data_IF_938260896366
#
_entry.id   IF_938260896366
#
_cell.length_a   1.000
_cell.length_b   1.000
_cell.length_c   1.000
_cell.angle_alpha   90.00
_cell.angle_beta   90.00
_cell.angle_gamma   90.00
#
_symmetry.space_group_name_H-M   'P 1'
#
loop_
_entity.id
_entity.type
_entity.pdbx_description
1 polymer ?
#
# COMPACT_ATOMS: atom_id res chain seq x y z
N UNK A 1 12.70 21.03 -14.27
CA UNK A 1 11.80 20.19 -13.29
C UNK A 1 13.68 19.89 -12.42
N UNK A 2 14.09 20.92 -11.52
CA UNK A 2 15.62 21.06 -10.96
C UNK A 2 15.68 19.52 -10.29
N UNK A 3 16.33 18.10 -10.84
CA UNK A 3 16.99 17.41 -10.26
C UNK A 3 17.74 17.09 -8.68
N UNK A 4 17.86 18.53 -8.36
CA UNK A 4 19.24 18.45 -7.24
C UNK A 4 17.58 18.76 -6.01
N UNK A 5 16.81 19.64 -6.09
CA UNK A 5 15.74 19.03 -5.28
C UNK A 5 15.05 17.95 -5.18
N UNK A 6 14.84 17.13 -6.07
CA UNK A 6 13.82 15.76 -6.33
C UNK A 6 14.79 15.16 -5.87
N UNK A 7 16.06 14.86 -5.79
CA UNK A 7 16.91 14.04 -5.46
C UNK A 7 17.08 13.94 -3.97
N UNK A 8 17.30 15.38 -3.62
CA UNK A 8 17.22 15.18 -2.07
C UNK A 8 15.60 15.45 -1.30
N UNK A 9 14.77 15.74 -1.74
CA UNK A 9 13.75 15.00 -1.43
C UNK A 9 13.25 13.49 -0.97
N UNK A 10 13.64 12.41 -2.20
CA UNK A 10 13.31 11.31 -2.32
C UNK A 10 14.15 10.44 -1.39
N UNK A 11 15.43 10.86 -1.44
CA UNK A 11 16.73 9.99 -0.35
C UNK A 11 15.89 10.61 0.94
N UNK A 12 15.32 11.70 1.09
CA UNK A 12 15.29 11.75 2.73
C UNK A 12 14.22 10.93 3.37
N UNK A 13 13.46 10.75 2.37
CA UNK A 13 11.99 9.72 2.54
C UNK A 13 12.23 7.96 2.01
N UNK A 14 13.39 8.20 1.81
CA UNK A 14 13.58 6.23 1.29
C UNK A 14 14.11 5.87 2.79
N UNK A 15 14.11 6.40 3.75
CA UNK A 15 13.81 5.61 5.07
C UNK A 15 12.80 5.31 5.59
N UNK A 16 11.62 6.55 4.90
CA UNK A 16 10.46 5.99 5.85
C UNK A 16 9.60 5.29 4.23
N UNK A 17 9.93 5.24 3.32
CA UNK A 17 9.79 3.72 2.76
C UNK A 17 9.47 2.99 3.01
N UNK A 18 10.97 2.56 2.96
CA UNK A 18 12.18 1.09 3.67
C UNK A 18 10.94 0.66 4.73
N UNK A 19 10.44 1.27 5.50
CA UNK A 19 9.76 0.89 6.67
C UNK A 19 8.76 0.58 6.72
N UNK A 20 8.03 1.51 6.13
CA UNK A 20 6.85 1.15 5.43
C UNK A 20 6.22 -0.36 4.58
N UNK A 21 7.93 -0.54 3.43
CA UNK A 21 7.59 -1.85 2.83
C UNK A 21 7.74 -2.85 3.77
N UNK A 22 8.68 -2.47 4.88
CA UNK A 22 8.81 -3.80 5.44
C UNK A 22 7.61 -3.85 6.17
N UNK A 23 6.89 -3.41 6.95
CA UNK A 23 5.41 -3.71 7.60
C UNK A 23 4.26 -4.44 6.57
N UNK A 24 4.58 -3.56 5.55
CA UNK A 24 3.33 -4.20 4.72
C UNK A 24 3.89 -5.18 4.10
N UNK A 25 5.01 -5.59 3.94
CA UNK A 25 5.96 -7.10 3.32
C UNK A 25 5.15 -8.37 4.79
N UNK A 26 5.52 -7.74 5.93
CA UNK A 26 4.91 -8.43 7.07
C UNK A 26 4.03 -9.18 7.28
N UNK A 27 2.95 -8.00 6.95
CA UNK A 27 1.72 -8.05 6.91
C UNK A 27 0.96 -9.07 6.06
N UNK A 28 1.46 -9.02 5.11
CA UNK A 28 1.24 -9.94 3.60
C UNK A 28 1.62 -11.13 4.11
N UNK A 29 2.91 -11.53 4.71
CA UNK A 29 3.62 -13.05 5.16
C UNK A 29 2.82 -13.39 6.00
N UNK A 30 2.50 -12.84 6.97
CA UNK A 30 1.43 -13.08 8.24
C UNK A 30 0.53 -13.66 8.35
N UNK A 31 -0.22 -13.01 7.52
CA UNK A 31 -1.46 -13.39 6.98
C UNK A 31 -1.53 -14.30 5.73
N UNK A 32 -0.86 -14.88 4.99
CA UNK A 32 -0.48 -15.64 3.99
C UNK A 32 0.06 -17.20 4.94
N UNK A 33 0.97 -16.91 5.59
CA UNK A 33 1.24 -18.17 6.59
C UNK A 33 -0.09 -18.97 7.31
N UNK A 34 -1.55 -18.10 7.85
CA UNK A 34 -2.28 -18.58 8.20
C UNK A 34 -3.33 -19.31 6.95
N UNK A 35 -2.93 -19.26 5.74
CA UNK A 35 -4.15 -19.90 5.01
C UNK A 35 -3.77 -21.30 5.10
N UNK A 36 -3.06 -22.40 5.11
CA UNK A 36 -3.08 -23.36 5.40
C UNK A 36 -3.52 -24.02 6.44
N UNK A 37 -3.40 -23.02 7.53
CA UNK A 37 -4.97 -23.56 8.55
C UNK A 37 -6.12 -23.52 8.27
N UNK A 38 -6.56 -22.32 7.55
CA UNK A 38 -8.21 -22.26 6.69
C UNK A 38 -8.05 -23.33 6.06
N UNK A 39 -7.34 -23.66 5.27
CA UNK A 39 -7.68 -24.56 4.47
C UNK A 39 -7.76 -26.10 5.46
N UNK A 40 -7.46 -26.17 6.76
CA UNK A 40 -7.34 -27.73 7.35
C UNK A 40 -8.74 -27.63 7.88
N UNK A 41 -9.53 -26.02 8.31
CA UNK A 41 -10.06 -26.12 8.42
C UNK A 41 -11.71 -25.70 7.70
N UNK A 42 -11.71 -25.79 6.71
CA UNK A 42 -12.47 -25.55 5.46
C UNK A 42 -14.19 -25.90 5.49
N UNK A 43 -14.00 -27.08 6.43
CA UNK A 43 -15.71 -27.85 6.21
C UNK A 43 -15.64 -26.80 7.53
N UNK A 44 -15.72 -26.46 8.67
CA UNK A 44 -16.42 -25.36 9.69
C UNK A 44 -16.60 -24.57 9.04
N UNK A 45 -15.58 -23.66 8.19
CA UNK A 45 -15.35 -22.55 7.72
C UNK A 45 -16.84 -22.38 6.14
N UNK A 46 -16.90 -23.35 5.69
CA UNK A 46 -18.11 -23.66 4.51
C UNK A 46 -19.34 -23.93 5.58
N UNK A 47 -19.50 -24.53 6.39
CA UNK A 47 -20.78 -24.78 7.63
C UNK A 47 -21.18 -23.14 8.04
N UNK A 48 -20.57 -22.46 8.38
CA UNK A 48 -20.46 -21.16 9.13
C UNK A 48 -21.11 -20.30 7.94
N UNK A 49 -20.32 -20.08 6.98
CA UNK A 49 -20.47 -19.59 5.18
C UNK A 49 -22.25 -20.14 4.59
N UNK A 50 -22.42 -21.25 5.35
CA UNK A 50 -23.19 -21.45 4.49
C UNK A 50 -25.04 -21.22 5.07
N UNK A 51 -24.50 -20.25 6.23
CA UNK A 51 -25.60 -19.58 7.08
C UNK A 51 -25.43 -18.28 6.90
N UNK A 52 -25.01 -17.93 5.96
CA UNK A 52 -25.28 -16.43 5.03
C UNK A 52 -25.91 -16.64 4.14
N UNK A 53 -27.08 -15.52 3.70
CA UNK A 53 -27.88 -15.41 2.82
C UNK A 53 -27.25 -15.37 1.72
N UNK A 54 -27.73 -15.66 0.05
CA UNK A 54 -26.79 -15.73 -0.79
C UNK A 54 -26.92 -14.38 -1.64
N UNK A 55 -28.11 -13.47 -1.00
CA UNK A 55 -28.48 -12.51 -1.50
C UNK A 55 -27.17 -11.40 -0.81
N UNK A 56 -27.00 -11.43 0.26
CA UNK A 56 -25.97 -10.76 0.72
C UNK A 56 -24.36 -10.73 0.06
N UNK A 57 -24.47 -11.75 -0.29
CA UNK A 57 -23.03 -12.23 -0.83
C UNK A 57 -23.02 -11.58 -2.14
N UNK A 58 -24.03 -11.96 -2.79
CA UNK A 58 -23.92 -11.34 -4.32
C UNK A 58 -24.34 -9.67 -4.76
N UNK A 59 -24.26 -9.37 -3.18
CA UNK A 59 -24.36 -7.46 -2.88
C UNK A 59 -22.74 -6.93 -2.98
N UNK A 60 -21.86 -8.13 -2.27
CA UNK A 60 -20.68 -7.74 -2.44
C UNK A 60 -19.64 -8.22 -3.42
N UNK A 61 -20.28 -8.76 -4.40
CA UNK A 61 -19.84 -9.47 -5.57
C UNK A 61 -18.98 -10.36 -5.60
N UNK A 62 -19.32 -11.70 -4.48
CA UNK A 62 -18.89 -13.14 -4.38
C UNK A 62 -19.81 -14.03 -5.21
N UNK A 63 -19.67 -14.29 -6.62
CA UNK A 63 -20.23 -14.96 -6.90
C UNK A 63 -20.13 -16.45 -6.61
N UNK A 64 -19.16 -17.34 -6.19
CA UNK A 64 -19.01 -18.51 -5.97
C UNK A 64 -18.57 -18.76 -4.24
N UNK A 65 -18.77 -19.50 -3.26
CA UNK A 65 -17.92 -20.03 -2.27
C UNK A 65 -16.77 -20.55 -2.51
N UNK A 66 -16.34 -21.39 -3.88
CA UNK A 66 -15.50 -21.99 -4.04
C UNK A 66 -13.88 -20.94 -4.60
N UNK A 67 -14.46 -19.60 -4.84
CA UNK A 67 -13.42 -18.50 -5.08
C UNK A 67 -13.09 -17.97 -4.21
N UNK A 68 -13.71 -17.74 -2.96
CA UNK A 68 -12.62 -17.84 -1.71
C UNK A 68 -12.44 -18.49 -1.18
N UNK A 69 -12.19 -19.23 -1.17
CA UNK A 69 -11.04 -20.79 -0.64
C UNK A 69 -9.76 -20.92 -1.44
N UNK A 70 -10.05 -20.17 -2.48
CA UNK A 70 -8.44 -20.37 -3.42
C UNK A 70 -7.64 -18.97 -2.97
N UNK A 71 -6.81 -19.60 -2.91
CA UNK A 71 -5.48 -18.70 -2.60
C UNK A 71 -5.66 -17.30 -3.05
N UNK A 72 -5.93 -17.45 -4.34
CA UNK A 72 -6.16 -15.69 -5.00
C UNK A 72 -7.25 -15.02 -4.02
N UNK A 73 -8.49 -16.04 -3.97
CA UNK A 73 -9.76 -15.38 -3.15
C UNK A 73 -9.65 -15.02 -1.46
N UNK A 74 -8.61 -15.69 -1.31
CA UNK A 74 -8.29 -15.27 0.82
C UNK A 74 -7.40 -14.01 0.24
N UNK A 75 -6.21 -13.76 -0.81
CA UNK A 75 -5.31 -13.31 -0.59
C UNK A 75 -6.02 -11.67 -0.95
N UNK A 76 -7.42 -11.57 -2.03
CA UNK A 76 -7.68 -10.47 -2.25
C UNK A 76 -9.06 -10.21 -1.09
N UNK A 77 -9.24 -11.10 -0.42
CA UNK A 77 -10.31 -10.60 0.83
C UNK A 77 -9.70 -9.76 1.71
N UNK A 78 -8.03 -10.63 2.12
CA UNK A 78 -7.52 -10.58 3.44
C UNK A 78 -6.75 -9.22 2.99
N UNK A 79 -5.68 -9.37 2.26
CA UNK A 79 -4.37 -8.29 2.04
C UNK A 79 -5.36 -6.85 1.43
N UNK A 80 -6.46 -6.82 0.18
CA UNK A 80 -6.26 -5.75 -0.37
C UNK A 80 -6.57 -4.37 1.17
N UNK A 81 -7.15 -5.12 2.15
CA UNK A 81 -7.97 -4.19 3.14
C UNK A 81 -6.84 -3.42 3.83
N UNK A 82 -5.72 -4.49 4.37
CA UNK A 82 -4.66 -3.75 4.80
C UNK A 82 -3.55 -2.61 3.60
N UNK A 83 -3.78 -3.44 2.51
CA UNK A 83 -2.81 -2.35 1.49
C UNK A 83 -3.21 -1.06 1.36
N UNK A 84 -4.93 -1.03 1.52
CA UNK A 84 -5.79 -0.12 1.11
C UNK A 84 -5.64 0.91 2.30
N UNK A 85 -5.74 0.48 3.72
CA UNK A 85 -5.86 1.12 4.68
C UNK A 85 -4.58 2.10 4.77
N UNK A 86 -3.40 0.77 5.20
CA UNK A 86 -1.95 0.92 5.35
C UNK A 86 -1.29 1.35 4.42
N UNK A 87 -1.64 1.41 3.17
CA UNK A 87 -1.29 2.50 2.10
C UNK A 87 -1.46 3.65 2.06
N UNK A 88 -2.89 3.94 2.03
CA UNK A 88 -3.12 5.39 2.33
C UNK A 88 -2.55 6.03 3.16
N UNK A 89 -2.98 5.57 4.82
CA UNK A 89 -2.14 6.09 6.03
C UNK A 89 -0.50 6.63 5.69
N UNK A 90 0.04 5.67 4.84
CA UNK A 90 1.43 6.04 4.01
C UNK A 90 1.60 7.49 3.29
N UNK A 91 0.68 7.46 2.14
CA UNK A 91 0.18 8.74 1.42
C UNK A 91 -0.34 10.13 1.77
N UNK A 92 -0.46 9.93 2.76
CA UNK A 92 -1.15 11.11 3.89
C UNK A 92 0.15 11.40 4.64
N UNK A 93 0.67 10.80 5.04
CA UNK A 93 1.79 10.82 6.07
C UNK A 93 3.00 11.93 5.15
N UNK A 94 3.40 10.73 3.93
CA UNK A 94 3.83 11.24 2.94
C UNK A 94 3.74 12.62 2.33
N UNK A 95 2.67 12.64 1.54
CA UNK A 95 2.35 14.00 1.37
C UNK A 95 2.54 15.11 2.01
N UNK A 96 1.68 14.91 3.05
CA UNK A 96 2.06 16.14 4.58
C UNK A 96 3.34 16.64 5.05
N UNK A 97 3.86 15.53 4.80
CA UNK A 97 5.79 15.55 5.52
C UNK A 97 6.38 16.38 4.32
N UNK A 98 6.07 16.48 3.25
CA UNK A 98 6.55 17.08 1.47
C UNK A 98 6.41 18.11 2.07
N UNK A 99 4.98 19.10 2.40
CA UNK A 99 4.65 20.28 2.19
C UNK A 99 4.82 20.91 3.38
N UNK A 100 4.31 20.54 4.47
CA UNK A 100 4.51 21.10 5.52
C UNK A 100 5.97 21.68 5.91
N UNK A 101 7.42 20.28 5.87
CA UNK A 101 8.69 20.74 6.23
C UNK A 101 9.17 21.84 5.88
N UNK A 102 8.72 22.88 5.12
CA UNK A 102 9.50 23.82 4.79
C UNK A 102 8.59 25.02 5.10
N UNK A 103 8.04 24.81 5.35
CA UNK A 103 6.99 25.86 6.44
C UNK A 103 7.79 25.94 7.95
N UNK A 104 7.22 24.82 8.69
CA UNK A 104 7.88 24.31 9.87
C UNK A 104 9.44 24.98 10.31
N UNK A 105 10.38 24.67 8.92
CA UNK A 105 11.74 24.62 9.21
C UNK A 105 11.88 26.15 8.83
N UNK A 106 11.52 26.89 8.55
CA UNK A 106 11.38 28.40 8.03
C UNK A 106 12.27 28.89 6.62
N UNK A 107 12.43 27.51 5.96
CA UNK A 107 13.36 27.46 4.81
C UNK A 107 12.73 27.70 3.67
N UNK A 108 11.00 28.01 3.57
CA UNK A 108 10.56 28.19 2.39
C UNK A 108 11.05 29.74 1.58
N UNK A 109 11.51 30.61 2.24
CA UNK A 109 11.83 32.22 1.82
C UNK A 109 13.36 32.06 1.21
N UNK A 110 14.46 30.62 1.92
CA UNK A 110 15.32 30.47 1.55
C UNK A 110 15.39 29.62 0.00
N UNK A 111 13.88 29.16 -0.57
CA UNK A 111 13.94 28.21 -1.12
C UNK A 111 13.75 29.06 -2.28
N UNK A 112 12.48 30.02 -2.36
CA UNK A 112 12.31 31.06 -2.96
C UNK A 112 13.04 32.15 -3.51
N UNK A 113 14.22 32.10 -2.63
CA UNK A 113 15.21 33.32 -3.52
C UNK A 113 16.02 32.72 -4.63
N UNK A 114 16.10 31.39 -4.60
CA UNK A 114 16.72 31.04 -5.92
C UNK A 114 15.93 31.37 -7.11
N UNK A 115 16.62 31.09 -8.00
CA UNK A 115 15.52 30.96 -9.59
C UNK A 115 15.01 30.51 -9.69
N UNK A 116 14.15 30.24 -9.32
CA UNK A 116 13.00 28.20 -9.71
C UNK A 116 11.51 29.35 -10.11
N UNK A 117 10.56 28.70 -10.45
CA UNK A 117 9.44 28.84 -10.52
C UNK A 117 8.70 28.02 -9.70
N UNK A 118 7.51 28.99 -9.30
CA UNK A 118 6.88 28.04 -7.91
C UNK A 118 6.37 26.88 -8.91
N UNK A 119 5.86 26.78 -9.99
CA UNK A 119 5.23 25.77 -10.42
C UNK A 119 6.19 24.48 -10.29
N UNK A 120 7.49 24.92 -10.97
CA UNK A 120 8.68 23.69 -11.21
C UNK A 120 9.03 23.28 -9.38
N UNK A 121 8.79 23.86 -8.25
CA UNK A 121 8.68 23.49 -7.13
C UNK A 121 7.57 22.50 -7.16
N UNK A 122 6.32 22.81 -7.17
CA UNK A 122 5.61 22.29 -7.00
C UNK A 122 5.46 20.99 -8.14
N UNK A 123 5.59 20.57 -9.65
CA UNK A 123 5.58 19.91 -9.95
C UNK A 123 6.59 18.92 -9.44
N UNK A 124 7.79 19.45 -8.63
CA UNK A 124 8.79 18.30 -8.58
C UNK A 124 8.61 18.03 -7.14
N UNK A 125 7.66 18.43 -6.38
CA UNK A 125 7.11 17.89 -4.81
C UNK A 125 5.94 16.88 -5.55
N UNK A 126 5.14 17.03 -6.10
CA UNK A 126 4.26 16.39 -6.69
C UNK A 126 4.57 14.89 -7.55
N UNK A 127 5.82 15.03 -8.36
CA UNK A 127 6.37 13.61 -9.03
C UNK A 127 7.34 12.74 -7.73
N UNK A 128 7.79 13.17 -6.95
CA UNK A 128 8.21 12.82 -5.42
C UNK A 128 7.21 11.88 -4.78
N UNK A 129 6.22 12.29 -4.41
CA UNK A 129 5.08 11.89 -4.09
C UNK A 129 4.44 10.75 -4.42
N UNK A 130 4.01 10.65 -5.62
CA UNK A 130 3.72 9.93 -7.14
C UNK A 130 4.59 8.60 -6.99
N UNK A 131 6.06 9.04 -7.36
CA UNK A 131 6.62 7.99 -7.46
C UNK A 131 6.93 7.03 -6.51
N UNK A 132 7.07 7.85 -5.23
CA UNK A 132 7.10 6.86 -4.03
C UNK A 132 6.09 6.19 -3.68
N UNK A 133 4.49 6.67 -3.93
CA UNK A 133 3.23 5.55 -3.89
C UNK A 133 3.53 4.66 -4.50
N UNK A 134 4.22 5.08 -5.86
CA UNK A 134 3.83 3.94 -7.10
C UNK A 134 4.87 2.84 -6.53
N UNK A 135 6.11 3.23 -6.24
CA UNK A 135 7.10 2.49 -6.06
C UNK A 135 7.02 1.58 -4.45
N UNK A 136 5.62 1.77 -3.90
CA UNK A 136 5.35 0.97 -2.80
C UNK A 136 4.34 0.17 -3.21
N UNK A 137 3.46 0.47 -4.09
CA UNK A 137 2.25 -0.36 -4.92
C UNK A 137 3.11 -1.43 -5.64
N UNK A 138 4.41 -1.28 -6.17
CA UNK A 138 4.87 -2.09 -6.97
C UNK A 138 5.62 -3.21 -6.34
N UNK A 139 6.24 -2.77 -5.18
CA UNK A 139 7.00 -3.84 -4.50
C UNK A 139 6.04 -4.49 -3.58
N UNK A 140 4.23 -4.31 -2.95
CA UNK A 140 3.90 -4.64 -1.97
C UNK A 140 2.95 -5.61 -3.31
N UNK A 141 2.80 -5.31 -4.44
CA UNK A 141 1.91 -6.51 -5.55
C UNK A 141 3.47 -7.43 -5.53
N UNK A 142 4.77 -7.06 -6.23
CA UNK A 142 5.61 -8.19 -6.61
C UNK A 142 5.38 -8.99 -4.89
N UNK A 143 6.20 -9.13 -3.98
CA UNK A 143 5.58 -9.37 -2.47
C UNK A 143 4.58 -10.08 -2.20
N UNK A 144 3.12 -10.00 -3.14
CA UNK A 144 2.24 -10.52 -3.21
C UNK A 144 1.95 -11.99 -3.97
N UNK A 145 2.89 -11.72 -5.05
CA UNK A 145 2.47 -12.21 -5.92
C UNK A 145 3.78 -13.42 -5.40
N UNK A 146 4.82 -13.38 -5.16
CA UNK A 146 5.87 -14.28 -4.20
C UNK A 146 5.41 -15.13 -3.65
N UNK A 147 4.32 -14.74 -2.39
CA UNK A 147 3.82 -15.46 -1.07
C UNK A 147 2.67 -16.09 -2.06
N UNK A 148 1.66 -16.10 -2.94
CA UNK A 148 0.64 -16.82 -3.51
C UNK A 148 1.88 -17.98 -4.22
N UNK A 149 2.46 -17.70 -4.99
CA UNK A 149 3.15 -18.79 -5.52
C UNK A 149 3.73 -19.79 -4.70
N UNK A 150 4.34 -19.41 -3.65
CA UNK A 150 5.01 -19.83 -2.24
C UNK A 150 3.98 -21.16 -1.39
N UNK A 151 2.69 -20.08 -1.38
CA UNK A 151 1.70 -21.31 -1.03
C UNK A 151 0.56 -21.97 -1.66
N UNK A 152 0.95 -21.99 -3.02
CA UNK A 152 0.36 -22.70 -3.76
C UNK A 152 0.70 -24.09 -4.00
#
# INVERSE_FOLDING_TARGET
MNNNLFAREFRRNTLSLIVWTIILTFLIAATMSVYPTFLGNQSKIMGMLSLIPKEALQFKGISNFSDLLSVLGFYAVNNIIYMLVIGSVYSIVLSSNILLKEEYNKTAEYLLTRPVTRSEIFLSKLAVIAINVFILNLITTIVGFIFIELVK
#
